data_IF_532268223592
#
_entry.id   IF_532268223592
#
_cell.length_a   1.000
_cell.length_b   1.000
_cell.length_c   1.000
_cell.angle_alpha   90.00
_cell.angle_beta   90.00
_cell.angle_gamma   90.00
#
_symmetry.space_group_name_H-M   'P 1'
#
loop_
_entity.id
_entity.type
_entity.pdbx_description
1 polymer ?
#
# COMPACT_ATOMS: atom_id res chain seq x y z
N UNK A 1 -39.34 -1.32 4.35
CA UNK A 1 -38.63 -0.63 5.53
C UNK A 1 -37.51 -1.09 5.32
N UNK A 2 -36.54 0.37 5.12
CA UNK A 2 -34.99 0.68 4.29
C UNK A 2 -33.73 -0.44 5.18
N UNK A 3 -33.63 -1.68 4.28
CA UNK A 3 -32.12 -2.42 4.59
C UNK A 3 -31.01 -1.09 4.65
N UNK A 4 -30.58 -0.82 6.04
CA UNK A 4 -28.67 0.21 5.61
C UNK A 4 -27.80 -0.70 5.15
N UNK A 5 -28.25 -0.39 3.71
CA UNK A 5 -26.69 -0.45 3.25
C UNK A 5 -25.62 0.60 4.26
N UNK A 6 -24.82 0.16 4.95
CA UNK A 6 -23.48 0.39 5.06
C UNK A 6 -21.75 0.32 4.40
N UNK A 7 -21.23 0.90 3.46
CA UNK A 7 -20.72 0.33 2.12
C UNK A 7 -19.64 -0.59 3.11
N UNK A 8 -18.69 -0.89 2.06
CA UNK A 8 -17.40 -1.60 2.02
C UNK A 8 -16.23 -0.94 2.31
N UNK A 9 -15.26 -1.06 3.20
CA UNK A 9 -13.58 -1.28 3.28
C UNK A 9 -13.08 -0.09 4.13
N UNK A 10 -13.84 0.32 5.56
CA UNK A 10 -12.90 0.85 6.13
C UNK A 10 -13.38 0.48 7.49
N UNK A 11 -12.51 -0.46 7.69
CA UNK A 11 -12.31 -0.81 9.17
C UNK A 11 -10.90 -1.07 9.37
N UNK A 12 -10.16 -0.39 9.94
CA UNK A 12 -8.89 0.31 9.86
C UNK A 12 -8.92 -0.34 11.68
N UNK A 13 -7.78 -1.24 12.13
CA UNK A 13 -7.44 -1.87 13.35
C UNK A 13 -7.64 -2.63 13.99
N UNK A 14 -7.28 -3.97 14.08
CA UNK A 14 -7.30 -5.42 13.85
C UNK A 14 -5.89 -5.52 14.00
N UNK A 15 -5.30 -5.45 14.27
CA UNK A 15 -3.52 -5.98 15.34
C UNK A 15 -2.95 -6.69 14.11
N UNK A 16 -2.94 -5.99 12.62
CA UNK A 16 -1.85 -6.73 11.53
C UNK A 16 -0.71 -6.91 12.12
N UNK A 17 -0.03 -7.88 12.01
CA UNK A 17 1.43 -8.88 12.13
C UNK A 17 2.15 -7.59 11.24
N UNK A 18 2.91 -7.25 11.82
CA UNK A 18 4.32 -6.24 11.48
C UNK A 18 4.63 -6.78 9.90
N UNK A 19 4.96 -7.59 9.64
CA UNK A 19 4.70 -8.64 8.32
C UNK A 19 3.58 -7.91 7.38
N UNK A 20 2.45 -8.42 7.78
CA UNK A 20 1.08 -7.71 6.99
C UNK A 20 0.64 -7.09 6.66
N UNK A 21 1.20 -5.23 7.34
CA UNK A 21 1.54 -4.21 7.71
C UNK A 21 2.11 -3.59 6.41
N UNK A 22 3.54 -4.35 6.59
CA UNK A 22 4.60 -4.27 5.25
C UNK A 22 4.83 -4.50 4.25
N UNK A 23 3.63 -5.63 4.06
CA UNK A 23 2.64 -6.47 2.69
C UNK A 23 1.86 -5.68 2.20
N UNK A 24 1.06 -4.74 2.77
CA UNK A 24 0.20 -4.42 2.42
C UNK A 24 0.66 -2.65 2.28
N UNK A 25 1.90 -1.98 3.15
CA UNK A 25 2.28 -1.09 2.28
C UNK A 25 3.25 -1.18 1.18
N UNK A 26 3.73 -2.09 0.63
CA UNK A 26 4.21 -2.64 -0.40
C UNK A 26 3.17 -2.79 -1.62
N UNK A 27 2.23 -2.91 -1.48
CA UNK A 27 1.31 -3.45 -2.40
C UNK A 27 0.64 -1.81 -2.59
N UNK A 28 0.29 -1.07 -1.86
CA UNK A 28 0.33 0.06 -2.21
C UNK A 28 1.06 1.29 -2.94
N UNK A 29 2.18 1.35 -2.38
CA UNK A 29 3.45 1.75 -2.86
C UNK A 29 3.79 1.41 -4.08
N UNK A 30 3.29 0.02 -4.89
CA UNK A 30 3.47 0.08 -6.02
C UNK A 30 2.50 0.09 -6.82
N UNK A 31 1.25 0.31 -6.48
CA UNK A 31 -0.17 1.20 -7.30
C UNK A 31 0.10 2.00 -7.00
N UNK A 32 0.76 3.35 -6.66
CA UNK A 32 1.51 4.56 -6.64
C UNK A 32 2.27 4.99 -7.76
N UNK A 33 2.93 4.07 -7.61
CA UNK A 33 4.23 3.63 -9.01
C UNK A 33 3.66 3.55 -10.22
N UNK A 34 2.97 2.64 -10.33
CA UNK A 34 2.52 2.62 -11.62
C UNK A 34 1.44 3.76 -12.17
N UNK A 35 0.88 4.40 -11.09
CA UNK A 35 -0.15 5.81 -11.49
C UNK A 35 0.89 6.96 -11.67
N UNK A 36 1.98 7.24 -11.07
CA UNK A 36 3.17 8.45 -11.36
C UNK A 36 3.66 7.71 -12.52
N UNK A 37 4.03 6.60 -12.67
CA UNK A 37 4.60 6.52 -14.32
C UNK A 37 3.65 6.51 -15.33
N UNK A 38 2.73 6.03 -15.58
CA UNK A 38 1.30 6.38 -16.32
C UNK A 38 1.03 8.16 -16.16
N UNK A 39 1.32 8.78 -14.84
CA UNK A 39 1.41 10.45 -15.02
C UNK A 39 2.71 11.44 -15.43
N UNK A 40 3.69 10.30 -16.37
CA UNK A 40 5.36 10.79 -16.41
C UNK A 40 5.30 11.48 -15.31
N UNK A 41 5.24 11.41 -13.62
CA UNK A 41 5.94 12.09 -12.44
C UNK A 41 7.26 10.92 -12.29
N UNK A 42 7.69 10.94 -13.37
CA UNK A 42 9.12 9.69 -13.25
C UNK A 42 10.15 10.33 -11.76
N UNK A 43 10.17 11.20 -11.21
CA UNK A 43 11.10 11.52 -10.15
C UNK A 43 10.09 10.66 -8.77
N UNK A 44 8.30 10.80 -8.96
CA UNK A 44 7.95 10.12 -8.27
C UNK A 44 7.85 8.93 -8.14
N UNK A 45 7.61 8.34 -8.97
CA UNK A 45 7.54 7.35 -9.17
C UNK A 45 9.10 5.93 -9.13
N UNK A 46 10.17 7.24 -8.80
CA UNK A 46 11.59 6.37 -8.38
C UNK A 46 11.49 6.69 -7.12
N UNK A 47 11.12 7.78 -6.19
CA UNK A 47 10.79 7.69 -4.92
C UNK A 47 10.04 6.18 -5.04
N UNK A 48 9.08 6.00 -5.14
CA UNK A 48 7.78 4.86 -4.51
C UNK A 48 8.58 3.32 -5.16
N UNK A 49 9.54 3.39 -5.85
CA UNK A 49 10.15 2.22 -5.95
C UNK A 49 11.12 1.77 -5.01
N UNK A 50 11.89 3.20 -4.40
CA UNK A 50 12.52 2.78 -3.20
C UNK A 50 12.04 2.30 -1.85
N UNK A 51 11.08 3.13 -1.77
CA UNK A 51 9.93 2.89 -0.76
C UNK A 51 9.39 1.28 -0.71
N UNK A 52 9.03 0.97 -1.48
CA UNK A 52 9.29 -0.26 -2.32
C UNK A 52 9.71 -1.16 -1.68
N UNK A 53 10.97 -1.53 -2.19
CA UNK A 53 12.43 -2.05 -1.83
C UNK A 53 12.51 -1.97 -0.59
N UNK A 54 12.47 -1.22 -0.08
CA UNK A 54 12.85 -1.18 1.50
C UNK A 54 11.57 -1.38 2.56
N UNK A 55 10.75 -1.28 2.16
CA UNK A 55 9.45 -2.40 2.78
C UNK A 55 9.69 -3.40 2.65
N UNK A 56 9.87 -4.14 1.20
CA UNK A 56 10.27 -5.85 0.98
C UNK A 56 11.33 -6.03 2.10
N UNK A 57 12.69 -5.09 1.28
CA UNK A 57 13.83 -5.48 2.65
C UNK A 57 13.96 -6.02 4.10
N UNK A 58 12.66 -4.49 4.96
CA UNK A 58 12.54 -4.52 6.08
C UNK A 58 11.51 -6.00 6.72
N UNK A 59 10.65 -6.41 5.23
CA UNK A 59 10.07 -7.89 5.69
C UNK A 59 10.79 -8.83 5.99
N UNK A 60 12.06 -9.53 4.75
CA UNK A 60 12.79 -10.46 4.43
C UNK A 60 13.42 -10.37 6.02
N UNK A 61 13.58 -9.48 6.77
CA UNK A 61 14.47 -9.10 7.84
C UNK A 61 14.14 -9.58 8.76
N UNK A 62 12.75 -9.90 9.10
CA UNK A 62 11.78 -10.24 10.31
C UNK A 62 11.09 -11.49 10.40
#
# INVERSE_FOLDING_TARGET
>A
MAIVQGGPGASYAGSASYCERLDYIAAMVQELKTMSAQANCQTLAHLLDLAYREAVERRACV
#
